data_IF_097468230662
#
_entry.id   IF_097468230662
#
_cell.length_a   1.000
_cell.length_b   1.000
_cell.length_c   1.000
_cell.angle_alpha   90.00
_cell.angle_beta   90.00
_cell.angle_gamma   90.00
#
_symmetry.space_group_name_H-M   'P 1'
#
loop_
_entity.id
_entity.type
_entity.pdbx_description
1 polymer ?
#
# COMPACT_ATOMS: atom_id res chain seq x y z
N UNK A 1 -16.03 -73.74 -62.36
CA UNK A 1 -14.88 -74.11 -61.81
C UNK A 1 -13.79 -72.42 -61.67
N UNK A 2 -13.13 -73.33 -60.71
CA UNK A 2 -12.38 -71.79 -59.96
C UNK A 2 -10.99 -71.11 -60.57
N UNK A 3 -10.94 -70.57 -60.01
CA UNK A 3 -9.49 -69.69 -60.14
C UNK A 3 -9.42 -68.45 -58.87
N UNK A 4 -8.33 -69.06 -58.16
CA UNK A 4 -8.31 -68.17 -56.82
C UNK A 4 -7.24 -67.29 -57.54
N UNK A 5 -6.92 -65.98 -57.01
CA UNK A 5 -5.87 -65.23 -56.77
C UNK A 5 -5.76 -64.34 -55.46
N UNK A 6 -4.62 -64.43 -54.87
CA UNK A 6 -4.69 -64.38 -53.35
C UNK A 6 -3.80 -62.94 -53.75
N UNK A 7 -4.00 -61.84 -52.28
CA UNK A 7 -2.63 -61.50 -51.77
C UNK A 7 -3.09 -59.44 -51.52
N UNK A 8 -2.14 -59.52 -50.49
CA UNK A 8 -1.72 -58.16 -50.14
C UNK A 8 -2.62 -57.15 -49.55
N UNK A 9 -2.48 -56.92 -48.22
CA UNK A 9 -2.84 -56.10 -47.26
C UNK A 9 -1.69 -55.33 -47.49
N UNK A 10 -1.89 -53.46 -47.87
CA UNK A 10 -1.51 -52.78 -47.61
C UNK A 10 -1.80 -51.99 -46.87
N UNK A 11 -0.76 -51.96 -46.00
CA UNK A 11 -1.10 -50.48 -44.85
C UNK A 11 -0.85 -49.00 -45.23
N UNK A 12 -1.39 -48.05 -45.17
CA UNK A 12 -1.34 -46.77 -45.35
C UNK A 12 -1.68 -45.85 -44.15
N UNK A 13 -1.00 -45.99 -42.86
CA UNK A 13 -0.30 -44.93 -42.30
C UNK A 13 -1.03 -43.80 -42.16
N UNK A 14 -1.18 -43.18 -40.98
CA UNK A 14 -2.01 -42.18 -40.82
C UNK A 14 -1.17 -41.02 -40.61
N UNK A 15 -0.85 -40.53 -41.72
CA UNK A 15 -0.45 -38.41 -41.86
C UNK A 15 -1.41 -37.61 -40.90
N UNK A 16 -1.09 -38.14 -39.64
CA UNK A 16 -1.24 -36.56 -39.00
C UNK A 16 -0.31 -35.34 -39.22
N UNK A 17 -1.22 -34.44 -39.64
CA UNK A 17 -0.66 -33.07 -40.10
C UNK A 17 -1.27 -32.17 -39.24
N UNK A 18 -1.27 -31.74 -37.95
CA UNK A 18 -1.78 -30.64 -37.21
C UNK A 18 -0.42 -29.76 -37.64
N UNK A 19 -0.58 -29.11 -39.07
CA UNK A 19 -0.12 -27.95 -38.96
C UNK A 19 -0.74 -26.74 -38.36
N UNK A 20 -0.80 -26.98 -36.96
CA UNK A 20 -1.49 -25.78 -36.09
C UNK A 20 -0.55 -25.76 -34.62
N UNK A 21 0.49 -25.58 -34.81
CA UNK A 21 1.48 -25.60 -33.88
C UNK A 21 2.66 -24.68 -34.32
N UNK A 22 2.61 -23.06 -34.17
CA UNK A 22 3.80 -22.40 -34.32
C UNK A 22 3.01 -21.28 -34.54
N UNK A 23 1.97 -21.00 -34.60
CA UNK A 23 1.62 -19.73 -34.12
C UNK A 23 1.98 -19.49 -32.57
N UNK A 24 2.77 -19.60 -32.08
CA UNK A 24 3.03 -18.90 -30.96
C UNK A 24 3.32 -17.02 -31.23
N UNK A 25 1.92 -16.75 -30.97
CA UNK A 25 2.09 -14.77 -31.28
C UNK A 25 3.11 -15.22 -30.15
N UNK A 26 4.18 -14.35 -29.87
CA UNK A 26 4.97 -13.61 -29.28
C UNK A 26 4.01 -12.52 -29.48
N UNK A 27 2.97 -12.07 -28.47
CA UNK A 27 2.64 -11.41 -28.06
C UNK A 27 4.02 -10.81 -27.11
N UNK A 28 4.76 -9.96 -27.40
CA UNK A 28 5.49 -9.04 -26.90
C UNK A 28 4.66 -8.43 -25.89
N UNK A 29 3.96 -9.29 -24.35
CA UNK A 29 2.73 -8.85 -23.74
C UNK A 29 2.89 -7.13 -23.29
N UNK A 30 2.64 -6.32 -24.18
CA UNK A 30 2.69 -4.97 -23.93
C UNK A 30 1.74 -5.25 -22.37
N UNK A 31 3.18 -4.73 -21.52
CA UNK A 31 2.71 -4.89 -19.79
C UNK A 31 1.81 -3.01 -20.23
N UNK A 32 0.44 -3.15 -19.84
CA UNK A 32 -0.25 -2.09 -19.39
C UNK A 32 0.87 -1.01 -19.24
N UNK A 33 1.03 0.00 -20.17
CA UNK A 33 1.58 1.81 -18.92
C UNK A 33 0.74 1.68 -17.99
N UNK A 34 2.16 2.26 -16.63
CA UNK A 34 1.48 1.98 -15.18
C UNK A 34 1.36 0.39 -14.81
N UNK A 35 1.94 -0.49 -14.90
CA UNK A 35 1.65 -2.14 -14.32
C UNK A 35 3.73 -1.70 -14.23
N UNK A 36 3.86 -1.17 -13.19
CA UNK A 36 5.35 -1.34 -12.72
C UNK A 36 5.65 -0.89 -10.99
N UNK A 37 6.01 -1.82 -10.30
CA UNK A 37 6.49 -1.41 -9.04
C UNK A 37 6.31 0.24 -8.37
N UNK A 38 6.95 0.48 -8.90
CA UNK A 38 7.17 2.32 -8.89
C UNK A 38 5.59 2.74 -9.43
N UNK A 39 5.10 2.40 -10.21
CA UNK A 39 3.96 2.90 -10.40
C UNK A 39 2.60 2.60 -9.75
N UNK A 40 2.56 1.25 -8.80
CA UNK A 40 2.39 1.15 -7.86
C UNK A 40 1.96 1.75 -6.60
N UNK A 41 3.09 2.05 -6.25
CA UNK A 41 4.14 2.64 -5.27
C UNK A 41 3.31 4.45 -4.87
N UNK A 42 3.75 5.05 -6.20
CA UNK A 42 3.14 6.23 -6.60
C UNK A 42 1.83 6.19 -6.77
N UNK A 43 1.29 5.42 -7.37
CA UNK A 43 -0.25 5.74 -7.46
C UNK A 43 -0.44 5.53 -6.16
N UNK A 44 -0.35 4.67 -4.97
CA UNK A 44 -0.83 4.60 -3.70
C UNK A 44 -0.11 5.93 -2.68
N UNK A 45 0.64 6.20 -3.02
CA UNK A 45 1.18 7.37 -2.68
C UNK A 45 0.46 8.83 -3.23
N UNK A 46 0.05 9.39 -4.04
CA UNK A 46 -0.73 9.90 -4.30
C UNK A 46 -1.78 10.09 -3.72
N UNK A 47 -2.80 8.81 -3.40
CA UNK A 47 -3.42 8.43 -2.63
C UNK A 47 -3.64 9.24 -1.34
N UNK A 48 -2.36 8.82 -0.70
CA UNK A 48 -2.06 9.17 1.07
C UNK A 48 -1.58 10.68 0.78
N UNK A 49 -1.34 11.14 -0.35
CA UNK A 49 -1.10 12.94 -0.10
C UNK A 49 -2.10 13.91 -0.14
N UNK A 50 -3.57 12.88 -0.60
CA UNK A 50 -4.68 13.68 -0.64
C UNK A 50 -5.26 13.42 0.69
N UNK A 51 -4.83 12.65 1.43
CA UNK A 51 -5.26 12.72 3.06
C UNK A 51 -4.46 13.61 3.92
N UNK A 52 -3.18 14.09 3.38
CA UNK A 52 -2.89 15.22 4.08
C UNK A 52 -3.51 16.08 4.43
N UNK A 53 -4.94 16.74 4.45
CA UNK A 53 -5.66 17.54 5.02
C UNK A 53 -4.93 18.50 5.80
N UNK A 54 -5.02 19.63 5.42
CA UNK A 54 -4.61 20.72 6.50
C UNK A 54 -6.02 21.11 6.90
N UNK A 55 -6.46 19.96 8.13
CA UNK A 55 -7.33 20.67 8.69
C UNK A 55 -7.09 21.57 9.56
N UNK A 56 -8.34 22.26 9.04
CA UNK A 56 -7.79 23.88 10.07
C UNK A 56 -8.91 23.69 11.30
N UNK A 57 -8.67 24.06 12.85
CA UNK A 57 -9.53 23.87 13.94
C UNK A 57 -9.73 24.91 14.07
N UNK A 58 -11.01 25.28 14.03
CA UNK A 58 -11.45 26.24 14.82
C UNK A 58 -11.13 26.39 16.36
N UNK A 59 -11.37 27.62 16.82
CA UNK A 59 -11.22 28.45 17.77
C UNK A 59 -11.35 27.62 19.45
N UNK A 60 -12.25 26.79 18.71
CA UNK A 60 -12.41 25.44 19.71
C UNK A 60 -11.97 23.94 19.75
N UNK A 61 -10.66 23.93 19.16
CA UNK A 61 -10.00 22.65 18.80
C UNK A 61 -10.77 21.98 17.89
N UNK A 62 -11.95 22.35 17.04
CA UNK A 62 -13.00 21.21 16.33
C UNK A 62 -12.50 21.66 14.90
N UNK A 63 -12.26 20.29 14.04
CA UNK A 63 -12.88 19.98 12.94
C UNK A 63 -14.02 20.63 12.60
N UNK A 64 -14.09 20.94 11.24
CA UNK A 64 -15.12 21.52 10.48
C UNK A 64 -15.67 19.99 10.17
N UNK A 65 -17.15 19.47 10.72
CA UNK A 65 -17.78 18.39 9.99
C UNK A 65 -17.52 17.99 8.88
N UNK A 66 -18.10 19.16 7.88
CA UNK A 66 -18.33 19.27 6.80
C UNK A 66 -17.22 18.75 5.75
N UNK A 67 -16.44 19.13 5.82
CA UNK A 67 -14.91 19.17 5.27
C UNK A 67 -14.40 17.75 5.67
N UNK A 68 -14.38 17.28 6.76
CA UNK A 68 -14.18 15.72 7.27
C UNK A 68 -15.04 15.19 6.66
N UNK A 69 -16.68 15.04 6.70
CA UNK A 69 -17.37 14.23 5.70
C UNK A 69 -16.68 14.01 4.43
N UNK A 70 -16.97 15.11 3.65
CA UNK A 70 -16.48 15.11 2.34
C UNK A 70 -15.51 14.71 1.88
N UNK A 71 -14.14 14.70 2.62
CA UNK A 71 -12.74 14.35 2.49
C UNK A 71 -13.28 12.62 2.68
N UNK A 72 -13.46 12.22 3.61
CA UNK A 72 -13.91 10.71 3.94
C UNK A 72 -14.38 9.76 2.94
N UNK A 73 -15.67 10.62 2.14
CA UNK A 73 -16.76 10.14 1.07
C UNK A 73 -15.32 10.49 0.03
N UNK A 74 -14.24 10.90 -0.34
CA UNK A 74 -13.64 10.90 -1.85
C UNK A 74 -12.74 9.74 -1.12
N UNK A 75 -12.32 9.04 -0.09
CA UNK A 75 -11.70 7.64 -0.11
C UNK A 75 -12.38 6.55 -0.15
N UNK A 76 -12.70 6.22 -1.74
CA UNK A 76 -13.27 5.07 -1.69
C UNK A 76 -12.88 3.90 -1.61
N UNK A 77 -13.31 2.41 -1.31
CA UNK A 77 -12.95 1.13 -1.32
C UNK A 77 -13.89 0.52 -2.35
N UNK A 78 -12.96 -0.65 -2.92
CA UNK A 78 -11.74 -0.30 -3.49
C UNK A 78 -11.00 1.03 -4.13
N UNK A 79 -9.44 1.20 -3.52
CA UNK A 79 -9.64 2.61 -4.47
C UNK A 79 -9.02 2.16 -5.54
N UNK A 80 -9.09 3.92 -6.46
CA UNK A 80 -8.68 3.78 -7.55
C UNK A 80 -7.43 3.17 -8.37
N UNK A 81 -6.96 3.05 -7.11
CA UNK A 81 -5.42 2.36 -7.63
C UNK A 81 -5.87 0.57 -7.26
N UNK A 82 -6.07 0.11 -6.98
CA UNK A 82 -6.77 -0.91 -6.88
C UNK A 82 -7.26 -1.36 -8.37
N UNK A 83 -8.45 -0.45 -8.79
CA UNK A 83 -9.09 -1.20 -9.98
C UNK A 83 -8.17 -0.73 -11.10
N UNK A 84 -7.12 0.11 -10.98
CA UNK A 84 -6.42 0.31 -12.52
C UNK A 84 -5.40 -0.50 -12.41
N UNK A 85 -5.11 -0.96 -10.88
CA UNK A 85 -3.97 -2.02 -10.90
C UNK A 85 -4.11 -3.75 -11.21
N UNK A 86 -5.40 -3.68 -10.91
CA UNK A 86 -6.37 -5.30 -11.06
C UNK A 86 -6.36 -5.51 -12.60
N UNK A 87 -5.69 -5.04 -13.60
CA UNK A 87 -5.78 -5.46 -14.84
C UNK A 87 -3.85 -5.84 -15.30
N UNK A 88 -3.35 -5.63 -14.49
CA UNK A 88 -1.84 -5.55 -14.44
C UNK A 88 -1.56 -7.31 -14.40
N UNK A 89 0.24 -7.80 -14.49
CA UNK A 89 0.14 -9.12 -14.71
C UNK A 89 0.19 -9.30 -12.97
N UNK A 90 0.20 -10.84 -13.10
CA UNK A 90 0.26 -11.19 -11.66
C UNK A 90 1.36 -10.88 -10.58
N UNK A 91 3.06 -10.45 -11.04
CA UNK A 91 3.74 -9.84 -9.89
C UNK A 91 3.63 -8.58 -9.55
N UNK A 92 2.53 -7.70 -10.03
CA UNK A 92 2.07 -6.54 -9.44
C UNK A 92 0.86 -7.26 -9.19
N UNK A 93 -0.06 -7.87 -9.41
CA UNK A 93 -1.42 -7.94 -8.35
C UNK A 93 -1.13 -8.84 -6.96
N UNK A 94 0.19 -9.99 -7.42
CA UNK A 94 0.38 -10.47 -5.80
C UNK A 94 0.61 -9.28 -4.61
N UNK A 95 0.86 -8.23 -4.82
CA UNK A 95 1.39 -7.42 -3.79
C UNK A 95 -0.49 -6.07 -3.12
N UNK A 96 -0.87 -5.99 -4.56
CA UNK A 96 -2.23 -5.37 -4.22
C UNK A 96 -3.33 -5.20 -3.32
N UNK A 97 -3.48 -6.31 -2.54
CA UNK A 97 -3.62 -6.85 -0.84
C UNK A 97 -3.01 -5.71 0.12
N UNK A 98 -1.51 -5.82 -0.26
CA UNK A 98 -1.05 -5.01 1.12
C UNK A 98 -1.16 -3.28 0.81
N UNK A 99 -0.96 -3.20 -0.37
CA UNK A 99 -1.25 -1.46 -0.46
C UNK A 99 -2.69 -0.99 -0.51
N UNK A 100 -3.69 -1.74 -0.55
CA UNK A 100 -5.16 -1.70 -0.69
C UNK A 100 -5.53 -2.05 0.85
N UNK A 101 -4.65 -2.80 2.09
CA UNK A 101 -5.20 -2.84 3.37
C UNK A 101 -4.71 -1.51 3.88
N UNK A 102 -3.13 -1.12 3.50
CA UNK A 102 -2.83 0.36 4.07
C UNK A 102 -3.79 1.41 3.65
N UNK A 103 -4.53 1.17 2.53
CA UNK A 103 -5.11 2.56 2.25
C UNK A 103 -6.27 2.67 2.95
N UNK A 104 -6.80 1.21 2.90
CA UNK A 104 -8.38 0.86 3.65
C UNK A 104 -7.81 1.30 5.55
N UNK A 105 -6.78 1.16 6.11
CA UNK A 105 -6.40 1.39 7.21
C UNK A 105 -6.37 3.56 7.11
N UNK A 106 -5.79 3.93 6.35
CA UNK A 106 -5.28 5.32 6.00
C UNK A 106 -6.77 6.26 6.16
N UNK A 107 -8.02 6.01 5.05
CA UNK A 107 -9.09 5.62 4.99
C UNK A 107 -9.84 5.76 6.49
N UNK A 108 -9.51 4.96 7.34
CA UNK A 108 -10.56 4.73 8.44
C UNK A 108 -10.00 5.23 9.34
N UNK A 109 -8.43 5.48 9.58
CA UNK A 109 -8.09 6.59 10.64
C UNK A 109 -8.71 8.38 10.26
N UNK A 110 -8.75 8.19 8.62
CA UNK A 110 -9.04 9.79 7.84
C UNK A 110 -10.67 9.98 8.71
N UNK A 111 -11.16 8.58 8.18
CA UNK A 111 -13.43 9.17 8.40
C UNK A 111 -13.25 9.00 9.90
N UNK A 112 -12.26 8.56 10.77
CA UNK A 112 -12.21 8.89 12.24
C UNK A 112 -12.06 10.19 12.72
N UNK A 113 -13.29 11.20 12.73
CA UNK A 113 -12.85 12.36 13.39
C UNK A 113 -11.82 12.11 14.70
N UNK A 114 -11.81 11.80 15.63
CA UNK A 114 -10.78 12.00 17.34
C UNK A 114 -9.58 10.83 16.60
N UNK A 115 -9.47 10.51 15.54
CA UNK A 115 -8.11 9.72 15.38
C UNK A 115 -7.17 10.75 14.57
N UNK A 116 -8.09 11.56 13.35
CA UNK A 116 -7.52 12.86 12.86
C UNK A 116 -7.14 13.69 14.20
N UNK A 117 -8.02 14.27 15.41
CA UNK A 117 -8.27 15.44 16.33
C UNK A 117 -6.82 14.35 17.22
N UNK A 118 -6.59 13.58 17.45
CA UNK A 118 -5.59 12.81 17.69
C UNK A 118 -4.07 13.29 17.16
N UNK A 119 -3.96 12.88 15.72
CA UNK A 119 -3.19 13.25 14.75
C UNK A 119 -2.71 14.78 14.92
N UNK A 120 -3.77 15.86 14.65
CA UNK A 120 -3.04 17.06 14.56
C UNK A 120 -2.54 17.60 16.18
N UNK A 121 -3.08 16.92 17.24
CA UNK A 121 -2.16 17.03 18.49
C UNK A 121 -0.86 15.82 18.34
N UNK A 122 -0.48 15.02 17.38
CA UNK A 122 0.71 14.58 17.78
C UNK A 122 1.68 15.48 17.10
N UNK A 123 1.08 16.25 15.98
CA UNK A 123 1.40 17.32 14.74
C UNK A 123 2.33 18.56 15.58
N UNK A 124 1.06 19.50 16.78
CA UNK A 124 1.33 20.10 17.67
C UNK A 124 2.34 19.96 18.86
N UNK A 125 2.62 18.61 18.98
CA UNK A 125 3.43 18.36 19.97
C UNK A 125 5.02 18.32 19.47
N UNK A 126 5.15 18.25 18.02
CA UNK A 126 6.23 17.83 17.78
C UNK A 126 7.47 18.75 17.51
N UNK A 127 8.40 19.32 18.27
CA UNK A 127 9.40 20.35 17.61
C UNK A 127 10.29 20.08 16.50
N UNK A 128 10.32 20.99 15.69
CA UNK A 128 10.74 20.68 14.33
C UNK A 128 11.83 20.78 14.53
N UNK A 129 12.81 21.73 15.34
CA UNK A 129 14.44 21.65 15.89
C UNK A 129 14.62 20.20 16.12
N UNK A 130 14.12 19.52 17.35
CA UNK A 130 13.98 18.23 17.50
C UNK A 130 14.40 17.44 17.01
N UNK A 131 12.80 17.26 15.81
CA UNK A 131 12.84 16.15 14.32
C UNK A 131 13.78 16.37 13.15
N UNK A 132 13.97 18.06 13.19
CA UNK A 132 15.48 17.97 12.25
C UNK A 132 16.37 17.36 12.61
N UNK A 133 16.92 17.85 14.12
CA UNK A 133 17.97 17.27 14.52
C UNK A 133 17.84 15.60 14.70
N UNK A 134 17.02 14.78 15.02
CA UNK A 134 16.56 13.37 14.70
C UNK A 134 17.00 12.84 13.45
N UNK A 135 16.42 13.24 12.47
CA UNK A 135 16.34 12.93 10.81
C UNK A 135 18.59 13.26 10.72
N UNK A 136 18.77 14.57 11.08
CA UNK A 136 20.37 14.00 11.01
C UNK A 136 21.51 13.32 11.09
N UNK A 137 20.96 12.34 12.24
CA UNK A 137 21.33 11.57 12.98
C UNK A 137 21.87 10.11 11.76
N UNK A 138 20.36 10.32 10.81
CA UNK A 138 20.07 9.25 9.74
C UNK A 138 20.62 9.67 8.03
N UNK A 139 21.90 9.90 8.15
CA UNK A 139 22.50 10.10 6.62
C UNK A 139 21.95 9.45 5.39
N UNK A 140 21.31 9.90 4.54
CA UNK A 140 21.07 9.02 3.29
C UNK A 140 22.47 8.49 2.59
N UNK A 141 22.06 7.27 2.09
CA UNK A 141 22.72 6.65 1.55
C UNK A 141 22.25 7.34 0.08
N UNK A 142 23.16 7.43 -1.08
CA UNK A 142 23.16 8.23 -2.13
C UNK A 142 22.23 7.39 -3.09
N UNK A 143 21.90 6.14 -2.97
CA UNK A 143 20.62 5.52 -3.80
C UNK A 143 19.28 5.69 -3.43
N UNK A 144 18.92 6.96 -4.63
CA UNK A 144 17.76 7.28 -4.36
C UNK A 144 16.48 6.36 -4.52
N UNK A 145 16.79 5.20 -5.03
CA UNK A 145 15.43 4.68 -5.38
C UNK A 145 15.44 3.19 -4.22
N UNK A 146 16.02 2.49 -3.04
CA UNK A 146 15.86 1.62 -2.48
C UNK A 146 15.86 2.56 -0.85
N UNK A 147 15.48 3.66 -0.67
CA UNK A 147 15.28 4.05 0.42
C UNK A 147 14.13 4.37 1.02
N UNK A 148 12.83 4.63 0.05
CA UNK A 148 11.61 5.27 0.67
C UNK A 148 11.13 4.84 2.23
N UNK A 149 11.27 3.28 2.24
CA UNK A 149 10.86 2.84 3.45
C UNK A 149 12.06 2.70 4.33
N UNK A 150 12.79 3.14 4.04
CA UNK A 150 14.19 3.26 5.10
C UNK A 150 13.76 4.80 5.80
N UNK A 151 13.73 5.80 5.12
CA UNK A 151 13.44 7.32 4.88
C UNK A 151 11.97 7.13 5.96
N UNK A 152 11.06 6.39 5.32
CA UNK A 152 9.16 6.22 6.15
C UNK A 152 9.44 6.03 7.50
N UNK A 153 10.86 5.21 7.80
CA UNK A 153 11.06 3.97 9.00
C UNK A 153 11.68 4.89 10.01
N UNK A 154 12.26 5.68 9.73
CA UNK A 154 13.28 6.33 9.97
C UNK A 154 12.36 7.61 10.43
N UNK A 155 11.35 8.70 10.24
CA UNK A 155 10.54 9.28 10.34
C UNK A 155 9.86 8.98 11.40
N UNK A 156 8.63 7.95 11.04
CA UNK A 156 8.50 7.86 11.94
C UNK A 156 8.84 7.10 13.33
N UNK A 157 10.38 7.18 13.42
CA UNK A 157 11.02 6.42 14.97
C UNK A 157 11.19 8.31 15.26
N UNK A 158 11.90 9.12 14.39
CA UNK A 158 12.33 10.15 14.66
C UNK A 158 11.18 11.06 15.45
N UNK A 159 9.83 10.65 14.33
CA UNK A 159 8.03 11.58 15.15
C UNK A 159 8.31 11.00 16.48
N UNK A 160 8.40 9.26 16.94
CA UNK A 160 8.56 8.65 18.28
C UNK A 160 9.16 9.13 19.47
N UNK A 161 10.11 9.25 19.13
CA UNK A 161 11.33 9.90 20.04
C UNK A 161 10.95 11.09 20.39
N UNK A 162 10.31 12.18 19.68
CA UNK A 162 10.43 13.22 19.69
C UNK A 162 9.28 13.68 20.64
N UNK A 163 8.14 12.86 20.23
CA UNK A 163 7.11 12.77 21.25
C UNK A 163 7.27 12.45 22.39
N UNK A 164 7.97 11.33 22.75
CA UNK A 164 8.29 11.15 24.07
C UNK A 164 8.88 12.04 24.92
N UNK A 165 10.06 12.88 23.83
CA UNK A 165 10.80 14.49 24.76
C UNK A 165 9.90 15.35 24.86
N UNK A 166 8.99 15.82 24.21
CA UNK A 166 8.53 17.06 24.02
C UNK A 166 6.43 16.73 24.70
N UNK A 167 6.01 15.27 25.21
CA UNK A 167 5.01 15.00 25.97
C UNK A 167 4.73 14.07 26.34
N UNK A 168 5.95 13.75 27.65
CA UNK A 168 6.19 12.36 28.16
C UNK A 168 4.75 12.05 28.90
N UNK A 169 4.39 12.41 29.37
CA UNK A 169 2.67 12.55 30.39
C UNK A 169 1.45 11.80 28.96
N UNK A 170 1.85 12.16 27.86
CA UNK A 170 0.39 11.92 26.93
C UNK A 170 0.81 10.91 25.46
N UNK A 171 2.36 10.49 25.88
CA UNK A 171 3.47 9.78 25.25
C UNK A 171 2.65 8.56 24.40
N UNK A 172 1.93 7.52 25.03
CA UNK A 172 1.53 6.43 25.03
C UNK A 172 0.42 6.55 23.54
N UNK A 173 -0.60 7.45 24.41
CA UNK A 173 -2.13 8.24 23.63
C UNK A 173 -1.59 8.51 22.22
N UNK A 174 -0.64 9.81 22.03
CA UNK A 174 -0.33 10.27 21.11
C UNK A 174 0.04 9.50 19.95
N UNK A 175 1.55 8.26 20.81
CA UNK A 175 2.42 7.81 19.66
C UNK A 175 1.27 6.22 19.10
N UNK A 176 -0.08 6.22 19.95
CA UNK A 176 -0.65 5.42 19.58
C UNK A 176 -1.44 5.85 18.31
N UNK A 177 -1.74 6.55 17.95
CA UNK A 177 -2.29 8.04 16.60
C UNK A 177 -1.00 7.93 15.80
N UNK A 178 0.30 8.15 15.81
CA UNK A 178 1.73 8.30 15.18
C UNK A 178 2.08 6.56 14.89
N UNK A 179 1.51 5.91 15.45
CA UNK A 179 2.00 4.27 14.76
C UNK A 179 0.78 3.59 13.65
N UNK A 180 -0.74 3.84 14.31
CA UNK A 180 -1.89 3.91 13.42
C UNK A 180 -1.39 4.33 12.16
N UNK A 181 -1.18 5.85 11.90
CA UNK A 181 -0.82 6.48 10.93
C UNK A 181 0.35 6.38 9.83
N UNK A 182 1.88 6.03 10.54
CA UNK A 182 2.77 5.82 9.72
C UNK A 182 2.64 4.14 9.46
N UNK A 183 2.38 3.60 10.13
CA UNK A 183 1.88 1.85 9.42
C UNK A 183 1.22 1.79 8.29
N UNK A 184 -0.35 2.91 8.46
CA UNK A 184 -0.91 2.54 6.99
C UNK A 184 0.06 2.87 5.69
N UNK A 185 0.76 4.29 5.70
CA UNK A 185 1.70 4.71 5.53
C UNK A 185 2.64 3.90 4.55
N UNK A 186 3.34 3.22 5.62
CA UNK A 186 4.57 2.24 5.25
C UNK A 186 3.87 1.15 3.75
N UNK A 187 2.52 0.32 4.49
CA UNK A 187 1.79 -0.76 3.34
C UNK A 187 1.71 -0.31 2.39
N UNK A 188 1.05 1.22 1.87
CA UNK A 188 1.01 1.99 0.78
C UNK A 188 2.27 2.20 0.01
N UNK A 189 3.38 2.04 0.71
CA UNK A 189 4.62 1.84 -0.08
C UNK A 189 4.66 0.60 0.10
N UNK A 190 4.32 -0.45 0.06
CA UNK A 190 4.81 -1.58 0.02
C UNK A 190 6.06 -2.12 1.07
N UNK A 191 5.96 -1.15 1.79
CA UNK A 191 7.32 -1.93 3.22
C UNK A 191 6.65 -2.45 4.10
N UNK A 192 7.38 -3.55 4.51
CA UNK A 192 7.22 -4.66 5.90
C UNK A 192 7.45 -3.83 7.10
N UNK A 193 6.09 -3.87 7.83
CA UNK A 193 6.38 -3.37 9.19
C UNK A 193 7.17 -3.63 9.81
N UNK A 194 7.45 -2.35 10.71
CA UNK A 194 8.63 -2.86 11.72
C UNK A 194 7.49 -3.70 12.50
N UNK A 195 8.35 -4.62 13.61
CA UNK A 195 7.22 -5.42 15.09
C UNK A 195 7.09 -4.25 15.86
N UNK A 196 7.41 -3.09 16.09
CA UNK A 196 6.79 -1.98 16.98
C UNK A 196 5.65 -1.14 16.14
N UNK A 197 5.68 -1.84 14.97
CA UNK A 197 3.83 -1.18 14.38
C UNK A 197 2.92 -2.15 14.26
N UNK A 198 3.23 -3.31 14.34
CA UNK A 198 2.00 -4.33 14.50
C UNK A 198 1.35 -4.27 15.62
N UNK A 199 0.28 -3.40 15.26
CA UNK A 199 -1.00 -3.72 16.21
C UNK A 199 -0.74 -5.33 16.58
N UNK A 200 -1.46 -5.45 18.24
CA UNK A 200 -1.46 -6.66 18.67
C UNK A 200 -2.89 -6.90 18.07
N UNK A 201 -2.84 -7.76 17.13
CA UNK A 201 -4.12 -8.20 16.55
C UNK A 201 -5.49 -9.38 17.64
N UNK A 202 -4.79 -9.24 18.85
CA UNK A 202 -5.47 -10.24 20.03
C UNK A 202 -5.97 -9.18 20.98
N UNK A 203 -6.33 -7.77 21.06
CA UNK A 203 -6.65 -7.19 22.31
C UNK A 203 -8.22 -7.20 21.63
N UNK A 204 -9.16 -7.21 20.38
CA UNK A 204 -10.73 -7.22 20.00
C UNK A 204 -11.00 -8.31 20.79
N UNK A 205 -10.49 -9.26 21.17
CA UNK A 205 -12.00 -10.38 21.99
C UNK A 205 -11.90 -11.10 23.34
N UNK A 206 -12.04 -9.49 23.73
CA UNK A 206 -12.48 -9.80 25.63
C UNK A 206 -13.64 -8.80 25.81
N UNK A 207 -14.79 -8.59 25.33
CA UNK A 207 -16.26 -8.49 26.37
C UNK A 207 -17.10 -8.38 25.47
N UNK A 208 -17.96 -9.56 25.72
CA UNK A 208 -19.19 -10.17 25.86
C UNK A 208 -19.53 -10.74 27.18
#
# INVERSE_FOLDING_TARGET
>A
MASRSSSAATLLVFTAAPLLVLLQVATASQVPYGCSWKDTVYCYFKLSAHAFISYQLDDKGNINAEEHAKDCMRMTLPSVCHDQLSVCPEDIKANLSSFEEGYRQLRDFICDINDVKGYIKVAASISQTRLQRCLQKYPGQASRSLDECREARVSATCVAKVLQESSPMEYETLNAYNKRFHTALLMMRGCELPSEFTPDLHSSQATL
#
